data_IF_808997019788
#
_entry.id   IF_808997019788
#
_cell.length_a   1.000
_cell.length_b   1.000
_cell.length_c   1.000
_cell.angle_alpha   90.00
_cell.angle_beta   90.00
_cell.angle_gamma   90.00
#
_symmetry.space_group_name_H-M   'P 1'
#
loop_
_entity.id
_entity.type
_entity.pdbx_description
1 polymer ?
#
# COMPACT_ATOMS: atom_id res chain seq x y z
N UNK A 1 -13.78 6.54 -1.59
CA UNK A 1 -11.87 6.88 -1.63
C UNK A 1 -11.92 5.45 -0.91
N UNK A 2 -10.97 5.33 -1.37
CA UNK A 2 -9.80 3.64 -0.50
C UNK A 2 -8.92 4.62 0.60
N UNK A 3 -8.69 3.24 1.86
CA UNK A 3 -7.97 3.33 2.57
C UNK A 3 -6.82 3.18 2.43
N UNK A 4 -5.57 3.41 2.42
CA UNK A 4 -3.95 3.44 2.13
C UNK A 4 -3.27 3.37 3.46
N UNK A 5 -2.70 2.75 3.19
CA UNK A 5 -1.18 2.79 4.44
C UNK A 5 -0.04 3.59 3.52
N UNK A 6 0.46 4.87 4.13
CA UNK A 6 1.36 5.77 3.50
C UNK A 6 3.07 5.34 3.85
N UNK A 7 4.23 5.39 3.66
CA UNK A 7 5.15 5.42 4.20
C UNK A 7 5.69 3.86 5.04
N UNK A 8 5.09 3.00 4.52
CA UNK A 8 4.98 1.53 5.81
C UNK A 8 6.13 0.85 4.95
N UNK A 9 6.40 -0.35 6.10
CA UNK A 9 7.41 -1.28 6.12
C UNK A 9 6.39 -2.63 6.29
N UNK A 10 6.84 -3.60 5.48
CA UNK A 10 6.31 -4.77 5.48
C UNK A 10 8.10 -5.64 5.83
N UNK A 11 7.78 -6.36 6.67
CA UNK A 11 8.59 -7.71 6.80
C UNK A 11 7.67 -8.62 6.46
N UNK A 12 8.44 -9.34 5.33
CA UNK A 12 8.56 -10.99 4.95
C UNK A 12 8.70 -11.92 5.82
N UNK A 13 8.45 -13.21 5.49
CA UNK A 13 8.03 -14.64 6.19
C UNK A 13 9.52 -14.71 6.03
N UNK A 14 10.32 -14.58 5.13
CA UNK A 14 11.76 -15.29 5.21
C UNK A 14 12.58 -13.73 6.08
N UNK A 15 11.83 -13.00 6.72
CA UNK A 15 12.60 -11.82 7.38
C UNK A 15 13.26 -11.00 6.71
N UNK A 16 13.07 -10.99 5.52
CA UNK A 16 13.35 -9.45 4.38
C UNK A 16 12.40 -8.21 4.63
N UNK A 17 12.72 -7.46 5.08
CA UNK A 17 12.17 -5.72 5.83
C UNK A 17 12.35 -4.32 3.97
N UNK A 18 11.04 -4.41 3.60
CA UNK A 18 11.02 -3.40 2.44
C UNK A 18 9.83 -2.43 2.82
N UNK A 19 10.54 -1.26 2.28
CA UNK A 19 10.00 -0.16 2.58
C UNK A 19 8.70 0.35 1.06
N UNK A 20 7.49 0.74 1.59
CA UNK A 20 6.60 1.04 -0.06
C UNK A 20 5.71 2.25 0.69
N UNK A 21 5.82 3.19 -0.57
CA UNK A 21 5.55 4.38 -0.47
C UNK A 21 3.53 4.63 -0.18
N UNK A 22 3.16 3.20 -0.80
CA UNK A 22 1.75 3.21 -0.38
C UNK A 22 1.66 2.02 -0.55
N UNK A 23 0.39 1.34 0.56
CA UNK A 23 -0.20 0.36 0.53
C UNK A 23 -1.69 -0.14 0.40
N UNK A 24 -2.76 -0.81 -0.06
CA UNK A 24 -3.65 -0.72 0.42
C UNK A 24 -4.15 -2.02 0.83
N UNK A 25 -4.85 -2.13 2.24
CA UNK A 25 -4.67 -3.60 2.77
C UNK A 25 -6.66 -4.51 1.88
N UNK A 26 -6.54 -5.27 1.68
CA UNK A 26 -7.88 -6.10 1.30
C UNK A 26 -7.25 -7.43 2.35
N UNK A 27 -9.03 -8.00 2.13
CA UNK A 27 -8.82 -9.27 2.98
C UNK A 27 -8.45 -10.60 2.46
N UNK A 28 -7.56 -10.15 1.24
CA UNK A 28 -7.03 -11.24 0.56
C UNK A 28 -5.69 -10.80 0.63
N UNK A 29 -5.29 -10.15 0.19
CA UNK A 29 -3.59 -9.53 -0.32
C UNK A 29 -3.59 -7.88 -0.44
N UNK A 30 -2.25 -7.83 0.07
CA UNK A 30 -1.82 -6.62 0.10
C UNK A 30 -1.64 -5.77 -1.05
N UNK A 31 -1.97 -4.57 -1.73
CA UNK A 31 -1.59 -4.07 -2.79
C UNK A 31 -0.92 -3.18 -2.91
N UNK A 32 0.24 -3.19 -3.41
CA UNK A 32 1.45 -2.26 -3.81
C UNK A 32 1.24 -0.91 -4.54
N UNK A 33 1.40 0.01 -4.55
CA UNK A 33 1.29 1.23 -4.92
C UNK A 33 1.62 2.66 -4.06
N UNK A 34 1.82 3.35 -5.58
CA UNK A 34 1.88 4.85 -4.95
C UNK A 34 1.13 6.00 -5.35
N UNK A 35 1.03 7.06 -4.14
CA UNK A 35 0.43 8.23 -4.44
C UNK A 35 0.92 8.84 -5.54
N UNK A 36 0.30 9.08 -6.53
CA UNK A 36 0.21 10.36 -7.76
C UNK A 36 -0.69 11.51 -7.04
N UNK A 37 -0.13 12.85 -6.91
CA UNK A 37 -0.74 14.56 -7.06
C UNK A 37 -0.67 14.89 -8.73
N UNK A 38 -2.04 15.08 -8.98
CA UNK A 38 -2.23 15.43 -10.17
C UNK A 38 -3.15 16.47 -9.72
N UNK A 39 -3.07 17.66 -10.65
CA UNK A 39 -4.62 19.15 -10.50
C UNK A 39 -5.25 18.72 -9.11
N UNK A 40 -3.95 18.52 -8.13
CA UNK A 40 -4.81 19.09 -6.64
C UNK A 40 -5.58 17.75 -6.06
N UNK A 41 -5.58 16.71 -6.67
CA UNK A 41 -6.27 15.84 -6.32
C UNK A 41 -5.18 14.87 -5.94
N UNK A 42 -5.02 13.68 -4.66
CA UNK A 42 -4.36 12.37 -4.54
C UNK A 42 -5.11 11.24 -4.94
N UNK A 43 -4.24 10.38 -6.05
CA UNK A 43 -4.91 9.22 -6.27
C UNK A 43 -4.40 7.98 -6.10
N UNK A 44 -4.56 6.84 -5.51
CA UNK A 44 -3.68 5.64 -5.47
C UNK A 44 -3.72 4.91 -6.98
N UNK A 45 -2.20 4.50 -7.52
CA UNK A 45 -1.98 4.15 -8.45
C UNK A 45 -1.76 2.64 -8.27
N UNK A 46 -1.80 1.79 -8.74
CA UNK A 46 -1.63 0.19 -8.06
C UNK A 46 -0.31 -0.28 -8.98
N UNK A 47 0.39 -0.66 -8.21
CA UNK A 47 1.59 -1.22 -9.16
C UNK A 47 1.68 -2.49 -8.66
N UNK A 48 1.42 -3.35 -8.35
CA UNK A 48 1.48 -5.01 -7.78
C UNK A 48 0.47 -5.22 -6.63
N UNK A 49 0.70 -6.85 -6.46
CA UNK A 49 0.19 -7.07 -4.91
C UNK A 49 1.35 -8.02 -3.98
N UNK A 50 0.66 -8.64 -2.95
CA UNK A 50 1.51 -9.34 -2.31
C UNK A 50 0.89 -10.15 -1.48
N UNK A 51 0.90 -11.29 -1.28
CA UNK A 51 0.02 -12.68 -0.87
C UNK A 51 0.08 -12.16 0.81
N UNK A 52 -1.10 -11.87 1.02
CA UNK A 52 -1.02 -12.05 2.74
C UNK A 52 0.37 -13.31 3.57
N UNK A 53 -0.18 -14.36 2.77
CA UNK A 53 0.72 -15.78 3.71
C UNK A 53 2.24 -15.43 3.53
N UNK A 54 2.71 -14.61 2.52
CA UNK A 54 4.24 -14.36 2.44
C UNK A 54 4.49 -12.98 3.17
N UNK A 55 3.53 -12.25 4.34
CA UNK A 55 3.75 -11.45 5.46
C UNK A 55 3.71 -11.59 6.56
N UNK A 56 4.83 -11.61 7.08
CA UNK A 56 5.06 -11.93 8.43
C UNK A 56 4.64 -10.77 9.43
N UNK A 57 4.55 -8.95 9.35
CA UNK A 57 3.96 -8.01 9.66
C UNK A 57 4.22 -6.68 8.72
N UNK A 58 3.33 -5.90 9.05
CA UNK A 58 3.06 -4.94 8.25
C UNK A 58 3.36 -3.47 9.24
N UNK A 59 4.34 -2.90 9.38
CA UNK A 59 4.23 -1.55 10.41
C UNK A 59 4.55 -0.18 10.13
N UNK A 60 5.03 1.13 11.00
CA UNK A 60 5.07 2.08 10.75
C UNK A 60 4.46 3.12 9.46
N UNK A 61 3.07 2.22 8.82
CA UNK A 61 2.39 3.25 7.86
C UNK A 61 1.13 4.37 8.37
N UNK A 62 1.38 5.19 8.02
CA UNK A 62 0.27 6.45 8.18
C UNK A 62 -1.54 5.95 7.24
N UNK A 63 -2.12 5.82 8.10
CA UNK A 63 -3.51 5.77 7.50
C UNK A 63 -4.20 7.16 6.65
N UNK A 64 -4.09 7.00 5.40
CA UNK A 64 -4.85 8.12 4.65
C UNK A 64 -6.09 7.46 3.47
N UNK A 65 -7.12 8.45 3.47
CA UNK A 65 -8.36 8.08 2.64
C UNK A 65 -8.12 8.89 1.65
N UNK A 66 -7.99 8.10 0.27
CA UNK A 66 -7.30 8.52 -1.03
C UNK A 66 -8.28 8.38 -1.86
N UNK A 67 -8.54 9.12 -3.69
CA UNK A 67 -9.13 8.66 -4.71
C UNK A 67 -8.32 7.05 -5.16
N UNK A 68 -8.71 6.38 -5.43
CA UNK A 68 -8.61 5.13 -6.59
C UNK A 68 -8.70 5.98 -7.85
N UNK A 69 -7.37 5.41 -8.51
CA UNK A 69 -7.38 5.95 -9.71
C UNK A 69 -7.86 4.73 -10.72
N UNK A 70 -8.85 5.85 -11.46
CA UNK A 70 -10.01 4.97 -12.04
C UNK A 70 -8.80 5.06 -13.59
N UNK A 71 -8.13 3.56 -13.88
CA UNK A 71 -7.61 3.33 -14.93
C UNK A 71 -8.38 3.04 -16.48
#
# INVERSE_FOLDING_TARGET
MIEVLENVTIVYVDGVKERFDALRLTSKRVITGRIIKTNGTEEFKECGFISRENIKRIYNGTKRKIKRMET
#
